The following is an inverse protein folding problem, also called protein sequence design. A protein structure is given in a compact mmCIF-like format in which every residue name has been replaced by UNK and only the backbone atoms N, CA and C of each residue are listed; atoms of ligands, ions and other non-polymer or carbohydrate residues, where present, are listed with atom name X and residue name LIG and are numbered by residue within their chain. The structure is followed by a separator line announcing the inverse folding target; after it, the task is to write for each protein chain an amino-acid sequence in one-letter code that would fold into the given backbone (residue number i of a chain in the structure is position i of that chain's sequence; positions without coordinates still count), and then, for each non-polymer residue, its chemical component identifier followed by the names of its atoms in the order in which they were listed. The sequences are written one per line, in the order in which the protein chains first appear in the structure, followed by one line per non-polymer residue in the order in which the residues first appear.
data_IF_723881723619
#
_entry.id   IF_723881723619
#
_cell.length_a   1.000
_cell.length_b   1.000
_cell.length_c   1.000
_cell.angle_alpha   90.00
_cell.angle_beta   90.00
_cell.angle_gamma   90.00
#
_symmetry.space_group_name_H-M   'P 1'
#
loop_
_entity.id
_entity.type
_entity.pdbx_description
1 polymer ?
#
# COMPACT_ATOMS: atom_id res chain seq x y z
N UNK A 1 -1.97 -4.89 -29.41
CA UNK A 1 -2.42 -5.55 -27.85
C UNK A 1 -1.71 -5.01 -26.72
N UNK A 2 -1.93 -3.73 -26.10
CA UNK A 2 -0.97 -3.14 -25.00
C UNK A 2 -0.78 -3.81 -24.09
N UNK A 3 0.76 -3.95 -23.95
CA UNK A 3 1.60 -5.07 -23.05
C UNK A 3 1.03 -4.25 -22.02
N UNK A 4 0.19 -4.88 -21.01
CA UNK A 4 0.23 -5.11 -19.63
C UNK A 4 1.42 -4.82 -18.84
N UNK A 5 1.83 -3.74 -18.75
CA UNK A 5 2.85 -3.12 -18.05
C UNK A 5 2.43 -3.22 -16.41
N UNK A 6 3.01 -5.46 -16.40
CA UNK A 6 2.80 -5.50 -14.50
C UNK A 6 3.93 -4.99 -14.00
N UNK A 7 3.38 -3.78 -12.91
CA UNK A 7 4.88 -3.41 -12.40
C UNK A 7 5.28 -4.27 -11.50
N UNK A 8 6.82 -4.84 -11.78
CA UNK A 8 7.02 -6.33 -10.52
C UNK A 8 7.48 -5.62 -9.32
N UNK A 9 6.50 -5.14 -8.39
CA UNK A 9 6.42 -4.23 -7.19
C UNK A 9 6.93 -5.29 -6.31
N UNK A 10 8.31 -5.07 -6.31
CA UNK A 10 9.75 -6.50 -5.10
C UNK A 10 8.74 -5.81 -3.78
N UNK A 11 8.55 -6.80 -2.77
CA UNK A 11 7.75 -6.41 -1.28
C UNK A 11 8.60 -5.64 -0.37
N UNK A 12 9.97 -5.73 -0.98
CA UNK A 12 10.94 -5.34 0.16
C UNK A 12 10.82 -3.81 -0.03
N UNK A 13 10.40 -3.23 -1.19
CA UNK A 13 10.32 -1.92 -1.78
C UNK A 13 8.82 -1.31 -1.45
N UNK A 14 7.50 -1.70 -1.41
CA UNK A 14 6.40 -1.79 -1.38
C UNK A 14 6.07 -0.35 -0.76
N UNK A 15 6.88 -0.26 0.77
CA UNK A 15 6.98 1.00 1.06
C UNK A 15 7.25 2.72 0.39
N UNK A 16 7.94 2.29 -0.41
CA UNK A 16 8.68 3.24 -1.68
C UNK A 16 7.92 3.83 -2.91
N UNK A 17 6.89 2.58 -3.13
CA UNK A 17 6.17 2.74 -4.30
C UNK A 17 4.78 3.43 -4.54
N UNK A 18 4.51 3.74 -5.66
CA UNK A 18 3.10 3.97 -5.88
C UNK A 18 1.82 2.81 -4.84
N UNK A 19 0.74 3.08 -4.14
CA UNK A 19 0.05 2.26 -3.45
C UNK A 19 -1.25 2.52 -4.37
N UNK A 20 -1.72 3.55 -4.95
CA UNK A 20 -2.61 3.93 -5.60
C UNK A 20 -3.31 2.27 -6.70
N UNK A 21 -4.35 2.17 -6.36
CA UNK A 21 -4.74 0.77 -7.19
C UNK A 21 -4.53 -0.16 -6.64
N UNK A 22 -3.56 -0.04 -5.25
CA UNK A 22 -3.83 -1.91 -4.98
C UNK A 22 -4.86 -1.78 -3.92
N UNK A 23 -5.67 -3.28 -3.82
CA UNK A 23 -6.74 -3.39 -2.62
C UNK A 23 -6.09 -3.43 -1.35
N UNK A 24 -6.94 -3.18 -0.48
CA UNK A 24 -5.90 -2.94 1.15
C UNK A 24 -7.01 -3.56 2.18
N UNK A 25 -6.52 -4.11 3.01
CA UNK A 25 -7.11 -4.18 4.29
C UNK A 25 -6.34 -3.18 5.25
N UNK A 26 -7.06 -3.37 6.22
CA UNK A 26 -6.55 -2.32 7.55
C UNK A 26 -7.30 -3.05 8.57
N UNK A 27 -6.30 -3.13 9.99
CA UNK A 27 -6.30 -3.07 11.36
C UNK A 27 -5.84 -1.60 11.96
N UNK A 28 -6.60 -1.24 12.97
CA UNK A 28 -6.62 0.06 13.63
C UNK A 28 -5.87 -0.86 15.01
N UNK A 29 -4.59 -0.11 15.05
CA UNK A 29 -3.55 -0.61 16.30
C UNK A 29 -4.47 -0.24 17.63
N UNK A 30 -4.89 0.46 18.27
CA UNK A 30 -6.00 0.80 19.33
C UNK A 30 -7.17 -0.44 19.54
N UNK A 31 -7.61 -1.23 18.52
CA UNK A 31 -8.68 -1.50 18.74
C UNK A 31 -8.43 -3.37 18.29
N UNK A 32 -9.44 -4.16 19.33
CA UNK A 32 -9.01 -5.64 19.27
C UNK A 32 -9.46 -6.11 18.20
N UNK A 33 -9.69 -5.93 17.05
CA UNK A 33 -10.66 -6.13 15.70
C UNK A 33 -9.78 -6.87 14.47
N UNK A 34 -10.05 -7.87 14.01
CA UNK A 34 -9.03 -8.30 12.68
C UNK A 34 -8.89 -7.57 11.83
N UNK A 35 -8.11 -8.36 10.74
CA UNK A 35 -8.37 -6.84 9.41
C UNK A 35 -9.40 -6.84 8.74
N UNK A 36 -9.77 -6.08 8.44
CA UNK A 36 -11.09 -5.45 7.47
C UNK A 36 -10.68 -5.16 5.99
N UNK A 37 -11.39 -5.73 5.02
CA UNK A 37 -11.35 -5.31 3.83
C UNK A 37 -11.53 -3.77 3.74
N UNK A 38 -10.70 -3.06 3.20
CA UNK A 38 -10.76 -1.06 3.30
C UNK A 38 -11.29 -0.67 2.10
N UNK A 39 -11.07 -1.64 0.79
CA UNK A 39 -11.22 -1.55 -0.80
C UNK A 39 -10.14 -1.06 -1.49
N UNK A 40 -10.10 -0.17 -2.89
CA UNK A 40 -9.15 0.08 -3.11
C UNK A 40 -8.39 1.30 -3.17
N UNK A 41 -7.20 1.62 -2.94
CA UNK A 41 -6.30 2.77 -2.78
C UNK A 41 -6.45 3.93 -3.57
N UNK A 42 -7.38 4.82 -3.39
CA UNK A 42 -7.57 5.81 -4.28
C UNK A 42 -6.66 7.38 -4.13
N UNK A 43 -6.09 7.29 -2.89
CA UNK A 43 -5.18 8.58 -3.25
C UNK A 43 -4.04 8.12 -1.91
N UNK A 44 -3.09 8.73 -1.89
CA UNK A 44 -1.99 8.72 -0.71
C UNK A 44 -1.57 10.09 -0.59
N UNK A 45 -1.61 10.43 0.75
CA UNK A 45 -0.91 12.07 1.00
C UNK A 45 0.14 11.78 1.98
N UNK A 46 0.79 12.88 2.74
CA UNK A 46 1.77 12.43 3.57
C UNK A 46 0.98 11.52 4.94
N UNK A 47 -0.06 11.78 5.37
CA UNK A 47 -0.17 11.47 6.77
C UNK A 47 -1.56 10.52 6.54
N UNK A 48 -2.11 10.45 5.17
CA UNK A 48 -3.71 9.50 5.06
C UNK A 48 -3.68 8.68 3.85
N UNK A 49 -3.66 7.72 4.06
CA UNK A 49 -4.46 6.50 2.80
C UNK A 49 -6.02 6.70 2.68
N UNK A 50 -6.59 6.63 1.55
CA UNK A 50 -7.74 7.62 1.41
C UNK A 50 -8.06 6.04 0.18
N UNK A 51 -9.16 5.35 0.62
CA UNK A 51 -9.71 3.80 -0.36
C UNK A 51 -11.18 4.57 -0.40
N UNK A 52 -11.31 3.87 -1.58
CA UNK A 52 -13.16 3.30 -2.32
C UNK A 52 -13.35 2.15 -2.12
N UNK A 53 -14.51 1.63 -1.26
CA UNK A 53 -15.13 0.43 -1.62
C UNK A 53 -16.55 0.72 -1.72
N UNK A 54 -17.17 0.07 -3.05
CA UNK A 54 -17.81 0.59 -3.58
C UNK A 54 -18.03 1.96 -3.62
N UNK A 55 -19.73 2.66 -2.92
CA UNK A 55 -19.81 3.66 -3.04
C UNK A 55 -18.87 5.00 -1.90
N UNK A 56 -18.70 3.97 -0.60
CA UNK A 56 -17.93 4.93 -0.04
C UNK A 56 -16.50 5.06 0.32
N UNK A 57 -16.09 6.50 -0.05
CA UNK A 57 -14.69 6.58 0.38
C UNK A 57 -14.32 6.87 1.84
N UNK A 58 -13.44 6.19 2.17
CA UNK A 58 -12.50 6.36 3.72
C UNK A 58 -11.34 6.85 3.69
N UNK A 59 -10.68 7.71 5.03
CA UNK A 59 -9.26 8.14 4.92
C UNK A 59 -9.07 7.90 6.09
N UNK A 60 -8.18 6.64 6.04
CA UNK A 60 -7.01 6.23 7.25
C UNK A 60 -5.70 6.85 7.46
N UNK A 61 -5.92 7.16 9.28
CA UNK A 61 -4.67 7.87 9.50
C UNK A 61 -3.64 6.86 9.58
N UNK A 62 -2.19 7.16 8.52
CA UNK A 62 -1.53 5.76 8.45
C UNK A 62 -0.56 5.03 9.59
N UNK A 63 -0.41 6.02 10.69
CA UNK A 63 -0.24 5.77 12.24
C UNK A 63 -0.84 4.70 12.97
N UNK A 64 -1.90 5.39 12.87
CA UNK A 64 -3.09 4.54 14.02
C UNK A 64 -3.15 2.61 13.04
N UNK A 65 -3.05 2.81 12.18
CA UNK A 65 -3.05 1.40 11.19
C UNK A 65 -1.84 0.39 10.68
N UNK A 66 -2.09 -0.70 11.00
CA UNK A 66 -1.46 -2.14 9.98
C UNK A 66 -1.96 -2.11 8.39
N UNK A 67 -1.17 -1.82 7.85
CA UNK A 67 -2.02 -2.45 6.48
C UNK A 67 -1.93 -3.46 5.63
N UNK A 68 -2.74 -4.41 4.99
CA UNK A 68 -2.17 -5.55 4.13
C UNK A 68 -2.58 -5.05 2.93
N UNK A 69 -1.55 -5.11 1.95
CA UNK A 69 -1.78 -4.56 0.26
C UNK A 69 -1.58 -5.91 -0.46
N UNK A 70 -2.81 -6.40 -1.07
CA UNK A 70 -2.29 -7.31 -2.41
C UNK A 70 -1.76 -6.76 -2.79
N UNK A 71 -0.62 -7.53 -3.33
CA UNK A 71 0.52 -7.62 -4.34
C UNK A 71 -0.41 -8.18 -6.16
N UNK A 72 0.33 -7.63 -7.01
CA UNK A 72 -0.15 -8.29 -8.51
C UNK A 72 0.70 -9.58 -8.43
N UNK A 73 -0.15 -10.46 -8.35
CA UNK A 73 0.49 -12.25 -8.64
C UNK A 73 1.37 -11.84 -10.44
N UNK A 74 2.74 -12.21 -10.47
CA UNK A 74 3.28 -12.72 -11.12
C UNK A 74 3.85 -14.25 -11.24
N UNK A 75 4.00 -15.02 -12.66
CA UNK A 75 4.93 -15.89 -12.18
C UNK A 75 5.61 -16.10 -11.63
N UNK A 76 6.32 -15.72 -10.60
CA UNK A 76 7.46 -15.45 -9.35
C UNK A 76 6.67 -15.40 -8.36
N UNK A 77 5.55 -15.02 -8.15
CA UNK A 77 4.76 -14.64 -6.92
C UNK A 77 3.48 -16.10 -6.65
N UNK A 78 4.19 -16.76 -5.18
CA UNK A 78 2.84 -17.62 -4.72
C UNK A 78 2.08 -16.53 -3.89
N UNK A 79 2.03 -15.82 -3.01
CA UNK A 79 1.26 -15.00 -2.28
C UNK A 79 0.77 -13.69 -2.48
N UNK A 80 -0.33 -12.92 -2.11
CA UNK A 80 -0.67 -12.08 -2.55
C UNK A 80 -0.76 -10.50 -1.51
N UNK A 81 -0.27 -10.95 -0.22
CA UNK A 81 -0.45 -10.26 0.83
C UNK A 81 0.55 -9.42 1.51
N UNK A 82 0.91 -8.40 2.06
CA UNK A 82 1.89 -7.96 2.18
C UNK A 82 1.25 -6.82 3.47
N UNK A 83 1.51 -7.60 4.27
CA UNK A 83 1.57 -6.64 6.22
C UNK A 83 2.42 -5.22 6.16
N UNK A 84 1.92 -4.54 6.72
CA UNK A 84 2.62 -3.07 6.66
C UNK A 84 2.52 -2.56 7.81
N UNK A 85 3.11 -1.59 8.61
CA UNK A 85 3.02 -1.15 9.63
C UNK A 85 2.89 0.78 8.71
N UNK A 86 1.51 1.33 9.11
CA UNK A 86 1.27 2.28 8.43
C UNK A 86 2.34 3.67 8.94
N UNK A 87 2.93 3.46 9.84
CA UNK A 87 3.94 4.49 10.11
C UNK A 87 5.05 4.73 9.19
N UNK A 88 5.50 2.93 8.38
CA UNK A 88 6.59 2.83 7.52
C UNK A 88 6.10 4.01 6.24
N UNK A 89 4.62 4.52 6.26
CA UNK A 89 4.31 4.99 4.81
C UNK A 89 3.86 6.02 4.94
N UNK A 90 4.48 6.67 6.35
CA UNK A 90 4.14 8.02 6.77
C UNK A 90 5.64 8.96 5.91
N UNK A 91 4.94 10.24 4.72
CA UNK A 91 5.72 10.91 3.84
C UNK A 91 4.94 10.66 2.87
N UNK A 92 5.05 12.12 1.95
CA UNK A 92 4.36 12.26 0.65
C UNK A 92 4.99 11.09 -0.11
N UNK A 93 4.00 10.54 -1.22
CA UNK A 93 4.34 9.50 -2.02
C UNK A 93 5.67 9.65 -2.98
N UNK A 94 5.92 10.78 -3.48
CA UNK A 94 7.11 11.31 -4.46
C UNK A 94 8.32 11.66 -3.33
N UNK A 95 8.11 11.41 -1.83
CA UNK A 95 9.47 11.96 -1.35
C UNK A 95 9.92 10.07 -0.73
N UNK A 96 9.17 9.39 -0.29
CA UNK A 96 9.51 7.93 -0.67
C UNK A 96 9.81 7.36 -1.78
N UNK A 97 9.47 7.62 -3.12
CA UNK A 97 10.01 7.15 -4.00
C UNK A 97 11.54 7.26 -4.05
N UNK A 98 11.66 8.97 -3.56
CA UNK A 98 13.27 9.25 -3.81
C UNK A 98 13.99 8.61 -3.19
N UNK A 99 13.40 7.77 -2.17
CA UNK A 99 14.33 6.88 -1.39
C UNK A 99 14.89 5.50 -1.53
N UNK A 100 13.45 5.36 -2.81
CA UNK A 100 13.85 3.86 -2.86
C UNK A 100 15.03 4.33 -3.67
N UNK A 101 15.47 5.09 -4.60
CA UNK A 101 16.83 5.62 -5.60
C UNK A 101 18.02 5.46 -5.07
N UNK A 102 17.77 6.17 -3.81
CA UNK A 102 18.79 5.55 -2.94
C UNK A 102 19.49 4.46 -2.53
N UNK A 103 18.49 3.20 -2.25
CA UNK A 103 18.20 2.00 -1.86
C UNK A 103 18.77 1.03 -2.59
N UNK A 104 18.53 1.23 -3.69
CA UNK A 104 18.51 0.53 -4.75
C UNK A 104 20.60 0.64 -5.26
N UNK A 105 20.73 1.87 -5.06
CA UNK A 105 22.58 2.24 -5.81
C UNK A 105 23.78 1.51 -4.59
N UNK A 106 22.82 0.78 -3.46
CA UNK A 106 23.71 0.17 -2.90
C UNK A 106 23.52 -1.55 -2.41
#
# INVERSE_FOLDING_TARGET
MKKNNKMEINPKYLIYHDLIGLRAYAQHKSKRKGFSYIGIIINDTENMLITKHENTIKKYIKKEYIFRFHLPINEKRTHDLLEVDGSKLVGRPENRLRHLKKKRRF
#
